data_IF_236277910898
#
_entry.id   IF_236277910898
#
_cell.length_a   1.000
_cell.length_b   1.000
_cell.length_c   1.000
_cell.angle_alpha   90.00
_cell.angle_beta   90.00
_cell.angle_gamma   90.00
#
_symmetry.space_group_name_H-M   'P 1'
#
loop_
_entity.id
_entity.type
_entity.pdbx_description
1 polymer ?
#
# COMPACT_ATOMS: atom_id res chain seq x y z
N UNK A 1 42.23 16.60 52.01
CA UNK A 1 40.57 16.34 52.06
C UNK A 1 40.48 17.32 51.43
N UNK A 2 39.09 17.37 50.52
CA UNK A 2 38.21 18.46 49.70
C UNK A 2 38.88 17.82 48.27
N UNK A 3 38.56 16.95 47.60
CA UNK A 3 38.03 17.02 46.44
C UNK A 3 36.59 16.94 46.17
N UNK A 4 36.12 18.18 45.92
CA UNK A 4 34.96 18.50 46.15
C UNK A 4 34.22 17.76 44.52
N UNK A 5 33.49 17.27 44.94
CA UNK A 5 32.62 16.35 43.89
C UNK A 5 32.08 17.16 42.45
N UNK A 6 32.52 17.09 41.29
CA UNK A 6 31.52 17.42 40.21
C UNK A 6 30.60 16.52 39.78
N UNK A 7 29.21 17.41 39.89
CA UNK A 7 28.28 16.75 39.89
C UNK A 7 28.72 15.96 38.18
N UNK A 8 28.26 14.88 37.30
CA UNK A 8 28.14 14.73 36.37
C UNK A 8 26.90 14.48 36.14
N UNK A 9 26.78 15.85 35.33
CA UNK A 9 25.15 16.08 35.39
C UNK A 9 24.94 14.90 34.19
N UNK A 10 23.52 13.71 34.40
CA UNK A 10 22.92 13.16 33.98
C UNK A 10 22.21 13.71 32.39
N UNK A 11 23.30 13.00 31.52
CA UNK A 11 22.77 13.11 30.08
C UNK A 11 21.51 12.07 30.20
N UNK A 12 20.45 12.49 30.12
CA UNK A 12 19.19 11.54 29.38
C UNK A 12 19.95 11.17 28.22
N UNK A 13 20.18 9.96 28.23
CA UNK A 13 20.16 8.85 27.17
C UNK A 13 18.70 8.98 26.77
N UNK A 14 18.48 10.08 25.31
CA UNK A 14 17.37 9.56 24.85
C UNK A 14 16.81 8.39 24.40
N UNK A 15 16.40 7.20 25.51
CA UNK A 15 15.91 6.09 24.80
C UNK A 15 14.10 7.00 25.01
N UNK A 16 13.56 6.13 23.90
CA UNK A 16 12.37 6.26 23.34
C UNK A 16 11.68 7.67 23.08
N UNK A 17 11.70 8.24 21.80
CA UNK A 17 10.89 8.91 20.64
C UNK A 17 9.95 7.82 20.31
N UNK A 18 9.40 7.07 21.33
CA UNK A 18 7.82 6.64 20.85
C UNK A 18 6.85 7.12 20.98
N UNK A 19 7.43 8.19 19.63
CA UNK A 19 6.01 8.76 19.14
C UNK A 19 6.11 9.03 17.38
N UNK A 20 6.68 8.00 16.75
CA UNK A 20 6.29 7.97 15.70
C UNK A 20 5.58 7.05 15.66
N UNK A 21 4.07 7.77 14.95
CA UNK A 21 3.09 7.08 14.63
C UNK A 21 3.05 6.31 13.55
N UNK A 22 3.18 4.75 13.84
CA UNK A 22 4.09 3.82 13.17
C UNK A 22 2.85 3.42 12.21
N UNK A 23 2.54 4.22 10.80
CA UNK A 23 1.70 3.45 10.37
C UNK A 23 2.92 2.73 9.24
N UNK A 24 3.72 2.27 9.94
CA UNK A 24 3.70 0.25 9.14
C UNK A 24 2.77 0.05 8.98
N UNK A 25 1.82 0.24 7.82
CA UNK A 25 1.40 -0.85 7.26
C UNK A 25 2.46 -1.66 6.59
N UNK A 26 2.99 -3.02 6.53
CA UNK A 26 3.41 -3.82 5.46
C UNK A 26 3.22 -3.16 4.24
N UNK A 27 4.53 -3.47 3.32
CA UNK A 27 3.98 -3.53 1.63
C UNK A 27 3.46 -4.58 1.28
N UNK A 28 3.09 -5.27 2.23
CA UNK A 28 2.33 -6.63 2.21
C UNK A 28 0.66 -6.59 2.01
N UNK A 29 0.43 -5.07 3.59
CA UNK A 29 -0.80 -4.81 3.51
C UNK A 29 -1.14 -3.79 2.46
N UNK A 30 -0.05 -2.93 2.00
CA UNK A 30 -0.49 -1.85 1.31
C UNK A 30 -1.02 -2.59 -0.28
N UNK A 31 -0.32 -3.80 -0.75
CA UNK A 31 -0.24 -4.28 -1.95
C UNK A 31 -1.81 -5.21 -1.40
N UNK A 32 -2.22 -5.75 -0.76
CA UNK A 32 -3.44 -6.39 -0.22
C UNK A 32 -4.45 -5.30 -0.40
N UNK A 33 -4.17 -4.52 0.27
CA UNK A 33 -5.17 -3.45 0.08
C UNK A 33 -5.17 -2.62 -1.22
N UNK A 34 -4.51 -2.63 -1.80
CA UNK A 34 -4.61 -2.24 -3.41
C UNK A 34 -5.38 -3.36 -3.93
N UNK A 35 -5.39 -4.62 -4.08
CA UNK A 35 -5.34 -5.93 -4.71
C UNK A 35 -7.27 -5.69 -4.09
N UNK A 36 -7.55 -5.40 -3.29
CA UNK A 36 -8.60 -5.08 -2.70
C UNK A 36 -9.60 -4.24 -2.99
N UNK A 37 -9.04 -3.09 -3.31
CA UNK A 37 -9.15 -1.84 -3.70
C UNK A 37 -9.83 -2.22 -5.75
N UNK A 38 -8.79 -2.99 -6.21
CA UNK A 38 -9.07 -3.10 -7.77
C UNK A 38 -10.12 -3.80 -8.01
N UNK A 39 -10.15 -5.31 -6.85
CA UNK A 39 -11.36 -6.28 -6.97
C UNK A 39 -12.60 -5.36 -6.67
N UNK A 40 -12.84 -4.59 -5.82
CA UNK A 40 -13.53 -3.45 -5.32
C UNK A 40 -14.26 -2.73 -6.99
N UNK A 41 -13.24 -2.26 -7.54
CA UNK A 41 -13.63 -1.47 -8.64
C UNK A 41 -13.74 -1.99 -10.12
N UNK A 42 -13.50 -3.76 -10.23
CA UNK A 42 -14.12 -4.74 -11.07
C UNK A 42 -15.45 -5.09 -10.71
N UNK A 43 -16.03 -5.37 -9.23
CA UNK A 43 -17.42 -5.75 -8.94
C UNK A 43 -18.14 -4.26 -9.36
N UNK A 44 -17.33 -3.02 -9.06
CA UNK A 44 -18.20 -1.72 -9.48
C UNK A 44 -18.78 -2.09 -10.91
N UNK A 45 -17.58 -2.01 -11.46
CA UNK A 45 -17.67 -2.08 -13.03
C UNK A 45 -19.06 -3.08 -13.57
N UNK A 46 -18.58 -4.01 -13.18
CA UNK A 46 -19.80 -5.18 -13.21
C UNK A 46 -20.80 -4.66 -13.46
N UNK A 47 -21.35 -4.48 -12.29
CA UNK A 47 -22.78 -3.96 -11.59
C UNK A 47 -23.15 -2.52 -12.62
N UNK A 48 -22.51 -1.77 -12.57
CA UNK A 48 -22.74 -0.79 -13.56
C UNK A 48 -23.00 -1.08 -15.05
N UNK A 49 -21.93 -1.78 -15.38
CA UNK A 49 -22.54 -2.16 -16.63
C UNK A 49 -23.48 -2.94 -16.91
N UNK A 50 -24.09 -3.98 -15.95
CA UNK A 50 -25.42 -4.74 -16.05
C UNK A 50 -26.81 -3.35 -15.68
N UNK A 51 -26.78 -2.39 -14.56
CA UNK A 51 -27.54 -1.53 -14.41
C UNK A 51 -27.80 -0.39 -15.84
N UNK A 52 -26.49 -0.51 -16.35
CA UNK A 52 -26.90 0.06 -17.91
C UNK A 52 -27.43 -0.90 -19.01
N UNK A 53 -27.16 -1.47 -19.16
CA UNK A 53 -27.97 -3.15 -19.53
C UNK A 53 -29.14 -3.03 -19.28
N UNK A 54 -29.67 -2.96 -18.14
CA UNK A 54 -30.82 -3.01 -18.11
C UNK A 54 -31.96 -2.01 -18.08
N UNK A 55 -30.90 -0.90 -18.28
CA UNK A 55 -31.64 0.92 -18.43
C UNK A 55 -32.17 1.37 -17.64
N UNK A 56 -31.26 1.55 -16.06
CA UNK A 56 -31.32 2.04 -14.95
C UNK A 56 -30.90 3.21 -15.07
N UNK A 57 -29.33 3.22 -15.84
CA UNK A 57 -29.05 4.42 -15.52
C UNK A 57 -28.48 5.30 -16.71
N UNK A 58 -28.33 6.46 -16.87
CA UNK A 58 -28.05 7.07 -17.86
C UNK A 58 -26.32 7.46 -18.30
N UNK A 59 -25.92 7.34 -16.91
CA UNK A 59 -24.33 7.43 -16.95
C UNK A 59 -23.24 6.57 -17.66
N UNK A 60 -23.52 6.14 -18.73
CA UNK A 60 -22.55 5.37 -19.75
C UNK A 60 -21.27 5.84 -19.66
N UNK A 61 -20.72 7.47 -19.46
CA UNK A 61 -19.70 7.58 -19.35
C UNK A 61 -18.97 7.67 -18.05
N UNK A 62 -19.60 7.46 -16.97
CA UNK A 62 -19.13 7.44 -15.83
C UNK A 62 -19.00 5.66 -15.52
N UNK A 63 -19.48 5.06 -16.07
CA UNK A 63 -19.59 3.22 -16.33
C UNK A 63 -18.11 2.73 -16.87
N UNK A 64 -17.73 3.90 -18.57
CA UNK A 64 -16.78 3.66 -19.06
C UNK A 64 -15.25 4.19 -18.61
N UNK A 65 -15.11 5.27 -17.47
CA UNK A 65 -14.18 5.56 -16.73
C UNK A 65 -14.23 4.65 -16.04
N UNK A 66 -14.89 4.37 -15.02
CA UNK A 66 -14.58 3.19 -14.01
C UNK A 66 -13.78 2.13 -14.49
N UNK A 67 -14.59 1.42 -15.75
CA UNK A 67 -13.66 0.38 -16.09
C UNK A 67 -12.53 0.88 -16.73
N UNK A 68 -11.94 1.72 -17.01
CA UNK A 68 -10.58 2.31 -18.11
C UNK A 68 -10.09 2.34 -17.03
N UNK A 69 -9.94 2.97 -15.48
CA UNK A 69 -9.49 3.40 -14.18
C UNK A 69 -9.47 2.12 -14.01
N UNK A 70 -9.95 1.05 -13.83
CA UNK A 70 -9.82 -0.07 -13.29
C UNK A 70 -9.35 -1.37 -13.94
N UNK A 71 -8.94 -1.39 -15.39
CA UNK A 71 -7.91 -1.68 -16.18
C UNK A 71 -6.59 -1.23 -16.35
N UNK A 72 -6.75 0.29 -15.99
CA UNK A 72 -5.36 0.78 -15.82
C UNK A 72 -4.50 0.45 -14.28
N UNK A 73 -5.20 0.14 -13.00
CA UNK A 73 -4.82 0.31 -11.95
C UNK A 73 -4.78 -1.61 -11.61
N UNK A 74 -5.12 -2.45 -12.19
CA UNK A 74 -4.95 -3.60 -12.71
C UNK A 74 -3.57 -4.16 -13.50
N UNK A 75 -3.38 -3.06 -14.47
CA UNK A 75 -2.17 -3.54 -15.02
C UNK A 75 -0.55 -2.90 -14.29
N UNK A 76 -1.38 -2.22 -13.48
CA UNK A 76 -0.11 -1.38 -12.57
C UNK A 76 0.36 -2.54 -11.55
N UNK A 77 -0.80 -2.90 -11.12
CA UNK A 77 -0.95 -3.94 -10.11
C UNK A 77 -0.12 -5.44 -10.18
N UNK A 78 -0.35 -5.24 -11.80
CA UNK A 78 0.66 -6.84 -12.52
C UNK A 78 2.26 -6.59 -12.62
N UNK A 79 2.42 -5.52 -12.81
CA UNK A 79 3.71 -4.86 -13.06
C UNK A 79 4.56 -4.89 -11.93
N UNK A 80 3.70 -4.62 -10.79
CA UNK A 80 4.12 -4.39 -9.52
C UNK A 80 4.41 -5.86 -8.77
N UNK A 81 3.86 -6.81 -8.55
CA UNK A 81 3.64 -8.26 -8.39
C UNK A 81 4.66 -9.15 -9.46
N UNK A 82 4.70 -8.74 -10.50
CA UNK A 82 5.91 -9.61 -11.52
C UNK A 82 7.48 -8.62 -10.81
N UNK A 83 7.46 -7.32 -10.42
CA UNK A 83 8.56 -7.03 -10.03
C UNK A 83 8.83 -7.37 -8.47
N UNK A 84 8.24 -7.38 -7.69
CA UNK A 84 8.13 -8.15 -6.45
C UNK A 84 8.76 -9.67 -6.23
N UNK A 85 8.11 -10.18 -7.32
CA UNK A 85 8.32 -11.84 -7.33
C UNK A 85 9.81 -11.89 -8.11
N UNK A 86 10.47 -11.01 -9.15
CA UNK A 86 11.70 -11.22 -9.22
C UNK A 86 12.33 -10.29 -8.72
N UNK A 87 12.16 -9.84 -7.61
CA UNK A 87 12.67 -8.68 -6.95
C UNK A 87 13.44 -10.21 -5.55
N UNK A 88 12.42 -10.91 -5.39
CA UNK A 88 12.30 -12.07 -4.46
C UNK A 88 13.52 -13.59 -5.17
N UNK A 89 13.28 -13.34 -6.17
CA UNK A 89 13.92 -14.84 -7.18
C UNK A 89 15.42 -14.20 -7.19
N UNK A 90 15.82 -12.78 -7.61
CA UNK A 90 16.84 -11.86 -7.39
C UNK A 90 18.00 -12.13 -5.99
N UNK A 91 17.47 -12.03 -4.81
CA UNK A 91 17.94 -12.19 -3.66
C UNK A 91 17.99 -13.45 -3.30
N UNK A 92 17.16 -14.26 -3.84
CA UNK A 92 17.66 -15.76 -3.54
C UNK A 92 18.40 -16.89 -4.43
N UNK A 93 18.82 -16.17 -5.66
CA UNK A 93 19.83 -17.03 -6.53
C UNK A 93 21.05 -15.59 -6.44
N UNK A 94 21.25 -14.76 -5.40
CA UNK A 94 22.63 -14.32 -4.92
C UNK A 94 23.34 -14.83 -3.73
N UNK A 95 22.51 -16.26 -3.53
CA UNK A 95 23.03 -17.00 -2.49
C UNK A 95 23.71 -18.40 -2.56
N UNK A 96 23.47 -18.53 -3.74
CA UNK A 96 24.23 -19.78 -4.27
C UNK A 96 25.52 -19.42 -5.32
#
# INVERSE_FOLDING_TARGET
MKIDSIPTNNIPNTTNDSSTKKDTSSFADLLAKSLNDVNKLQITADNTIKEIATGKMDNIQDAVMAIEKADISMRLLLEVKNKAVQAYNQIMNMQV
#
